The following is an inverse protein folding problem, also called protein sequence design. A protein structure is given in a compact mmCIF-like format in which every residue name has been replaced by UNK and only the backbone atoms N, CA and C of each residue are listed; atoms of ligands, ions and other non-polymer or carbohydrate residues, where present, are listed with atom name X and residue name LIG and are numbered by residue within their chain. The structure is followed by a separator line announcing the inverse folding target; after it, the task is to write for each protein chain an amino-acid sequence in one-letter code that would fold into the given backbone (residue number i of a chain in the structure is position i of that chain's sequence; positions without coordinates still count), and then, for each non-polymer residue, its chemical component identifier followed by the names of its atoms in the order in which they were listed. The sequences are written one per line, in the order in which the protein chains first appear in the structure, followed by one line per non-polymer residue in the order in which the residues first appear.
data_IF_709804828495
#
_entry.id   IF_709804828495
#
_cell.length_a   1.000
_cell.length_b   1.000
_cell.length_c   1.000
_cell.angle_alpha   90.00
_cell.angle_beta   90.00
_cell.angle_gamma   90.00
#
_symmetry.space_group_name_H-M   'P 1'
#
loop_
_entity.id
_entity.type
_entity.pdbx_description
1 polymer ?
#
# COMPACT_ATOMS: atom_id res chain seq x y z
N UNK A 1 13.99 -19.85 11.63
CA UNK A 1 15.30 -20.45 11.09
C UNK A 1 15.25 -21.78 10.53
N UNK A 2 14.64 -23.00 11.30
CA UNK A 2 14.59 -23.96 10.43
C UNK A 2 13.98 -24.24 9.12
N UNK A 3 13.46 -23.75 8.92
CA UNK A 3 12.72 -22.95 6.95
C UNK A 3 13.99 -22.93 6.10
N UNK A 4 15.08 -21.94 6.78
CA UNK A 4 16.22 -21.51 5.59
C UNK A 4 17.39 -22.48 5.41
N UNK A 5 17.25 -23.87 6.07
CA UNK A 5 18.19 -24.73 6.90
C UNK A 5 18.14 -25.98 6.00
N UNK A 6 17.09 -26.38 6.32
CA UNK A 6 16.06 -27.97 5.65
C UNK A 6 14.82 -27.32 4.98
N UNK A 7 14.28 -27.06 3.78
CA UNK A 7 13.01 -26.66 3.66
C UNK A 7 11.90 -28.04 3.62
N UNK A 8 12.73 -28.76 3.21
CA UNK A 8 11.87 -30.21 3.40
C UNK A 8 11.48 -30.84 4.72
N UNK A 9 12.41 -30.58 5.38
CA UNK A 9 12.13 -30.83 7.08
C UNK A 9 11.11 -29.70 7.65
N UNK A 10 11.31 -29.06 7.35
CA UNK A 10 10.41 -28.05 7.84
C UNK A 10 8.90 -28.29 7.06
N UNK A 11 8.78 -28.20 5.93
CA UNK A 11 7.52 -29.03 5.29
C UNK A 11 6.71 -30.36 6.07
N UNK A 12 7.05 -31.06 5.94
CA UNK A 12 7.07 -32.46 7.46
C UNK A 12 6.51 -31.71 8.21
N UNK A 13 7.31 -31.03 9.40
CA UNK A 13 6.82 -30.49 10.36
C UNK A 13 5.70 -29.92 10.36
N UNK A 14 5.27 -28.85 9.33
CA UNK A 14 4.15 -27.74 8.86
C UNK A 14 3.14 -29.14 8.96
N UNK A 15 3.17 -29.97 8.22
CA UNK A 15 2.12 -30.94 7.52
C UNK A 15 1.42 -31.82 8.81
N UNK A 16 2.04 -31.28 10.21
CA UNK A 16 1.68 -32.47 11.36
C UNK A 16 1.03 -30.94 12.43
N UNK A 17 0.77 -30.10 11.80
CA UNK A 17 -0.01 -29.07 12.51
C UNK A 17 -1.41 -29.65 12.59
N UNK A 18 -1.76 -29.83 13.59
CA UNK A 18 -3.42 -30.28 13.94
C UNK A 18 -4.23 -28.88 13.80
N UNK A 19 -3.67 -27.93 13.98
CA UNK A 19 -4.95 -26.63 13.51
C UNK A 19 -4.40 -26.44 12.33
N UNK A 20 -5.63 -26.43 11.17
CA UNK A 20 -5.62 -26.08 9.72
C UNK A 20 -5.11 -24.90 9.53
N UNK A 21 -5.86 -23.57 10.54
CA UNK A 21 -5.03 -22.77 9.87
C UNK A 21 -3.65 -22.09 10.03
N UNK A 22 -2.86 -22.81 11.37
CA UNK A 22 -2.43 -22.51 11.79
C UNK A 22 -0.59 -23.20 10.74
N UNK A 23 -1.45 -24.91 10.15
CA UNK A 23 -0.46 -25.38 8.94
C UNK A 23 -0.39 -24.78 7.90
N UNK A 24 -1.55 -23.79 7.05
CA UNK A 24 -1.75 -23.18 6.33
C UNK A 24 -0.85 -22.13 6.62
N UNK A 25 -0.91 -21.56 7.51
CA UNK A 25 0.09 -20.26 7.48
C UNK A 25 1.92 -20.49 7.20
N UNK A 26 2.27 -21.85 8.20
CA UNK A 26 3.14 -22.87 7.68
C UNK A 26 3.64 -22.84 6.91
N UNK A 27 2.82 -23.22 6.18
CA UNK A 27 3.29 -24.00 4.51
C UNK A 27 3.30 -22.67 3.26
N UNK A 28 2.49 -21.97 4.06
CA UNK A 28 2.49 -20.43 3.05
C UNK A 28 3.74 -19.81 3.44
N UNK A 29 4.69 -20.08 4.73
CA UNK A 29 5.78 -19.12 5.09
C UNK A 29 7.16 -20.22 4.32
N UNK A 30 6.94 -21.12 4.07
CA UNK A 30 7.54 -22.19 3.56
C UNK A 30 7.56 -22.32 1.78
N UNK A 31 6.26 -22.16 1.57
CA UNK A 31 6.33 -22.03 -0.27
C UNK A 31 6.99 -20.53 -0.67
N UNK A 32 6.92 -19.96 0.09
CA UNK A 32 7.43 -18.09 0.09
C UNK A 32 9.15 -18.43 0.07
N UNK A 33 9.91 -19.39 1.29
CA UNK A 33 11.47 -19.42 1.19
C UNK A 33 11.79 -20.41 0.18
N UNK A 34 10.90 -21.36 -0.25
CA UNK A 34 11.29 -22.45 -1.19
C UNK A 34 11.05 -21.46 -2.58
N UNK A 35 10.34 -20.51 -3.02
CA UNK A 35 10.57 -19.78 -3.88
C UNK A 35 11.86 -19.66 -4.52
N UNK A 36 12.78 -18.95 -3.52
CA UNK A 36 13.96 -18.29 -3.52
C UNK A 36 14.74 -18.86 -4.35
N UNK A 37 14.49 -20.65 -4.67
CA UNK A 37 15.47 -21.64 -4.90
C UNK A 37 14.36 -22.51 -5.84
N UNK A 38 13.24 -22.84 -5.97
CA UNK A 38 12.76 -24.05 -6.33
C UNK A 38 11.19 -23.59 -6.53
N UNK A 39 11.09 -22.34 -7.14
CA UNK A 39 9.74 -21.82 -7.76
C UNK A 39 8.78 -22.93 -7.87
N UNK A 40 8.90 -23.84 -8.76
CA UNK A 40 7.78 -25.30 -8.63
C UNK A 40 7.53 -26.13 -7.69
N UNK A 41 8.81 -26.09 -6.93
CA UNK A 41 8.37 -26.52 -5.82
C UNK A 41 6.85 -25.94 -4.66
N UNK A 42 7.68 -24.42 -4.70
CA UNK A 42 6.68 -23.00 -3.75
C UNK A 42 5.24 -23.89 -4.22
N UNK A 43 5.16 -23.61 -5.57
CA UNK A 43 3.88 -23.37 -5.83
C UNK A 43 2.99 -24.70 -5.48
N UNK A 44 3.89 -26.33 -6.13
CA UNK A 44 3.06 -27.27 -5.03
C UNK A 44 2.87 -27.61 -4.24
N UNK A 45 3.89 -26.75 -3.23
CA UNK A 45 3.79 -26.63 -1.55
C UNK A 45 1.94 -25.67 -1.34
N UNK A 46 2.38 -24.63 -2.26
CA UNK A 46 1.29 -24.40 -2.12
C UNK A 46 -0.38 -24.12 -2.64
N UNK A 47 -0.48 -25.51 -3.71
CA UNK A 47 -1.42 -25.71 -4.23
C UNK A 47 -2.18 -27.07 -3.03
N UNK A 48 -1.64 -27.25 -1.88
CA UNK A 48 -1.99 -27.95 -0.74
C UNK A 48 -2.96 -27.12 0.40
N UNK A 49 -2.53 -25.91 0.25
CA UNK A 49 -3.21 -24.74 1.26
C UNK A 49 -4.49 -24.62 0.64
N UNK A 50 -5.20 -25.13 1.66
CA UNK A 50 -6.86 -25.00 1.24
C UNK A 50 -7.11 -23.57 1.87
N UNK A 51 -6.74 -22.94 2.98
CA UNK A 51 -7.57 -21.78 3.42
C UNK A 51 -7.06 -20.58 2.09
N UNK A 52 -8.13 -20.09 1.73
CA UNK A 52 -7.99 -19.45 0.64
C UNK A 52 -7.07 -18.34 1.02
N UNK A 53 -7.11 -17.49 2.13
CA UNK A 53 -5.77 -16.58 3.14
C UNK A 53 -4.83 -16.35 2.26
N UNK A 54 -4.42 -17.86 3.30
CA UNK A 54 -3.06 -18.25 2.92
C UNK A 54 -2.84 -18.94 1.80
N UNK A 55 -3.11 -19.18 0.61
CA UNK A 55 -2.65 -19.32 -0.31
C UNK A 55 -3.20 -18.39 -1.24
N UNK A 56 -3.70 -17.51 -1.47
CA UNK A 56 -3.19 -15.94 -1.90
C UNK A 56 -1.96 -15.13 -1.49
N UNK A 57 -2.31 -15.34 -0.08
CA UNK A 57 -1.18 -14.56 0.43
C UNK A 57 0.83 -15.30 -0.20
N UNK A 58 0.43 -16.77 -0.39
CA UNK A 58 1.48 -17.67 -1.00
C UNK A 58 2.03 -17.25 -1.97
N UNK A 59 0.91 -17.25 -2.95
CA UNK A 59 1.39 -17.36 -4.23
C UNK A 59 1.60 -15.87 -4.87
N UNK A 60 1.39 -14.58 -3.95
CA UNK A 60 2.05 -13.34 -4.21
C UNK A 60 3.49 -13.76 -3.64
N UNK A 61 3.70 -14.23 -2.35
CA UNK A 61 5.55 -14.62 -1.97
C UNK A 61 6.26 -15.43 -3.37
N UNK A 62 5.64 -16.10 -3.92
CA UNK A 62 6.10 -16.74 -5.05
C UNK A 62 6.39 -15.82 -6.26
N UNK A 63 5.36 -14.85 -6.34
CA UNK A 63 5.30 -14.15 -7.30
C UNK A 63 6.75 -13.06 -6.97
N UNK A 64 6.74 -12.60 -5.98
CA UNK A 64 7.87 -11.51 -5.80
C UNK A 64 9.32 -12.07 -6.21
N UNK A 65 9.36 -13.86 -5.40
CA UNK A 65 10.78 -14.29 -5.88
C UNK A 65 10.86 -14.39 -7.13
N UNK A 66 9.80 -14.70 -8.08
CA UNK A 66 9.94 -14.72 -9.67
C UNK A 66 10.07 -13.72 -10.60
N UNK A 67 9.73 -12.43 -9.64
CA UNK A 67 9.55 -11.10 -10.95
C UNK A 67 10.32 -10.62 -12.05
N UNK A 68 11.93 -11.13 -11.00
CA UNK A 68 13.08 -10.44 -11.47
C UNK A 68 13.11 -11.61 -12.55
N UNK A 69 12.96 -12.96 -12.84
CA UNK A 69 13.61 -13.79 -13.53
C UNK A 69 12.42 -14.17 -14.41
N UNK A 70 11.44 -14.34 -14.22
CA UNK A 70 9.86 -14.92 -14.77
C UNK A 70 8.59 -13.70 -15.09
N UNK A 71 8.94 -12.69 -15.12
CA UNK A 71 7.75 -12.12 -15.33
C UNK A 71 6.41 -12.22 -15.86
N UNK A 72 6.29 -13.33 -17.11
CA UNK A 72 5.33 -13.86 -17.39
C UNK A 72 4.50 -15.07 -16.58
N UNK A 73 5.47 -15.92 -15.83
CA UNK A 73 4.83 -16.44 -14.63
C UNK A 73 4.54 -15.36 -13.26
N UNK A 74 5.18 -14.59 -12.73
CA UNK A 74 4.73 -13.30 -11.65
C UNK A 74 3.25 -13.23 -12.24
N UNK A 75 3.29 -12.80 -13.59
CA UNK A 75 1.68 -12.46 -13.89
C UNK A 75 0.65 -13.52 -14.19
N UNK A 76 0.98 -14.50 -14.02
CA UNK A 76 0.21 -15.93 -14.05
C UNK A 76 -0.51 -16.27 -12.73
N UNK A 77 0.81 -16.34 -12.08
CA UNK A 77 0.39 -16.27 -10.21
C UNK A 77 0.23 -15.36 -9.34
N UNK A 78 -0.12 -14.07 -9.78
CA UNK A 78 -1.11 -12.96 -9.45
C UNK A 78 -2.13 -13.11 -9.74
N UNK A 79 -2.86 -13.25 -11.03
CA UNK A 79 -4.04 -13.24 -11.65
C UNK A 79 -4.87 -14.56 -10.55
N UNK A 80 -4.10 -15.59 -10.82
CA UNK A 80 -4.49 -16.58 -9.52
C UNK A 80 -4.47 -16.38 -8.26
N UNK A 81 -3.50 -15.66 -7.66
CA UNK A 81 -3.59 -14.85 -6.16
C UNK A 81 -5.37 -14.43 -6.28
N UNK A 82 -5.15 -13.38 -7.22
CA UNK A 82 -6.10 -12.11 -7.19
C UNK A 82 -7.74 -13.15 -7.44
N UNK A 83 -8.39 -14.56 -8.42
CA UNK A 83 -8.88 -14.90 -8.00
C UNK A 83 -9.02 -15.68 -6.96
N UNK A 84 -8.27 -15.81 -5.90
CA UNK A 84 -8.50 -16.37 -4.81
C UNK A 84 -8.48 -15.86 -3.95
N UNK A 85 -8.51 -14.34 -3.41
CA UNK A 85 -8.50 -13.38 -2.86
C UNK A 85 -9.79 -13.14 -2.62
N UNK A 86 -10.36 -13.49 -4.04
CA UNK A 86 -11.93 -12.91 -4.45
C UNK A 86 -12.63 -14.00 -3.84
N UNK A 87 -12.62 -15.25 -3.45
CA UNK A 87 -13.36 -16.23 -2.81
C UNK A 87 -12.89 -16.13 -1.32
N UNK A 88 -12.33 -15.06 -0.61
CA UNK A 88 -12.23 -15.17 0.37
C UNK A 88 -13.20 -14.40 0.80
N UNK A 89 -13.86 -15.37 2.04
CA UNK A 89 -15.54 -15.20 2.66
C UNK A 89 -15.03 -13.63 3.37
N UNK A 90 -14.76 -13.59 4.26
CA UNK A 90 -13.99 -12.76 5.42
C UNK A 90 -13.96 -11.61 4.49
N UNK A 91 -14.25 -10.12 4.74
CA UNK A 91 -14.56 -9.34 3.98
C UNK A 91 -13.13 -8.31 4.03
N UNK A 92 -12.88 -8.55 5.43
CA UNK A 92 -11.93 -7.95 6.09
C UNK A 92 -10.71 -8.41 5.24
N UNK A 93 -10.49 -9.57 5.46
CA UNK A 93 -9.16 -10.47 4.89
C UNK A 93 -9.22 -10.51 3.33
N UNK A 94 -10.41 -10.88 2.79
CA UNK A 94 -10.10 -10.50 1.30
C UNK A 94 -9.67 -8.69 0.62
N UNK A 95 -10.39 -7.77 1.49
CA UNK A 95 -9.88 -6.46 1.15
C UNK A 95 -8.12 -6.23 1.42
N UNK A 96 -7.69 -6.93 2.68
CA UNK A 96 -6.35 -7.04 2.47
C UNK A 96 -5.72 -7.69 1.74
N UNK A 97 -5.75 -8.82 1.19
CA UNK A 97 -5.45 -9.79 0.26
C UNK A 97 -5.21 -8.89 -0.94
N UNK A 98 -6.33 -8.46 -1.08
CA UNK A 98 -6.73 -7.85 -2.94
C UNK A 98 -5.37 -6.67 -2.65
N UNK A 99 -5.56 -5.86 -1.14
CA UNK A 99 -4.38 -4.40 -1.00
C UNK A 99 -3.15 -5.07 -1.52
N UNK A 100 -2.45 -6.25 -0.94
CA UNK A 100 -1.39 -6.98 -1.29
C UNK A 100 -0.94 -7.05 -2.75
N UNK A 101 -1.81 -7.42 -3.48
CA UNK A 101 -1.61 -7.47 -4.94
C UNK A 101 -1.81 -6.53 -5.55
N UNK A 102 -2.58 -5.99 -5.21
CA UNK A 102 -2.82 -4.29 -5.60
C UNK A 102 -1.20 -3.70 -5.91
N UNK A 103 -0.35 -3.68 -4.88
CA UNK A 103 0.83 -3.23 -4.58
C UNK A 103 1.81 -3.75 -5.30
N UNK A 104 1.91 -5.13 -5.25
CA UNK A 104 2.63 -5.88 -5.91
C UNK A 104 2.71 -5.80 -7.81
N UNK A 105 1.09 -6.10 -8.53
CA UNK A 105 0.87 -5.75 -9.53
C UNK A 105 1.28 -4.41 -9.71
N UNK A 106 1.31 -2.82 -9.11
CA UNK A 106 1.86 -2.00 -9.06
C UNK A 106 3.39 -1.25 -9.56
N UNK A 107 4.32 -2.36 -9.48
CA UNK A 107 5.83 -2.74 -9.89
C UNK A 107 5.56 -2.97 -11.38
N UNK A 108 4.32 -3.28 -12.29
CA UNK A 108 4.86 -3.56 -13.57
C UNK A 108 3.72 -3.11 -14.40
N UNK A 109 1.89 -2.82 -13.58
CA UNK A 109 1.27 -2.27 -14.53
C UNK A 109 0.20 -1.88 -12.70
N UNK A 110 0.73 -0.09 -13.00
CA UNK A 110 0.23 0.79 -12.05
C UNK A 110 -1.55 0.83 -12.12
N UNK A 111 -1.76 0.71 -13.33
CA UNK A 111 -3.16 1.10 -13.86
C UNK A 111 -3.74 -0.25 -13.47
N UNK A 112 -3.18 -1.78 -13.96
CA UNK A 112 -4.32 -2.67 -13.04
C UNK A 112 -4.13 -2.50 -11.68
N UNK A 113 -3.20 -2.45 -11.17
CA UNK A 113 -3.16 -2.29 -9.47
C UNK A 113 -4.16 -1.30 -8.59
N UNK A 114 -4.17 -0.21 -9.51
CA UNK A 114 -5.67 0.72 -9.19
C UNK A 114 -6.57 -0.32 -9.49
N UNK A 115 -7.06 -0.76 -10.12
CA UNK A 115 -8.08 -1.03 -10.64
C UNK A 115 -8.19 -2.29 -9.76
N UNK A 116 -7.70 -3.18 -9.16
CA UNK A 116 -7.59 -4.09 -8.02
C UNK A 116 -8.36 -3.56 -7.26
N UNK A 117 -7.01 -2.39 -6.62
CA UNK A 117 -7.38 -1.45 -5.48
C UNK A 117 -9.13 -1.08 -5.14
N UNK A 118 -9.69 -0.87 -6.66
CA UNK A 118 -10.92 -0.28 -6.39
C UNK A 118 -11.88 -1.27 -6.33
N UNK A 119 -11.78 -2.04 -6.80
CA UNK A 119 -12.81 -3.45 -6.23
C UNK A 119 -13.10 -3.84 -4.52
N UNK A 120 -12.30 -2.86 -3.62
CA UNK A 120 -12.29 -2.95 -2.08
C UNK A 120 -13.61 -2.18 -1.66
N UNK A 121 -14.56 -2.49 -1.69
CA UNK A 121 -15.90 -2.07 -1.10
C UNK A 121 -15.92 -1.23 -0.14
N UNK A 122 -14.64 -1.18 0.73
CA UNK A 122 -14.44 -0.09 2.09
C UNK A 122 -13.83 0.85 1.81
N UNK A 123 -14.31 2.03 1.61
CA UNK A 123 -13.22 2.69 1.15
C UNK A 123 -12.13 3.54 2.50
N UNK A 124 -11.86 3.09 3.31
CA UNK A 124 -10.89 3.29 4.35
C UNK A 124 -9.82 2.10 3.91
N UNK A 125 -10.29 0.71 3.84
CA UNK A 125 -9.06 -0.20 3.05
C UNK A 125 -8.38 -0.13 1.68
N UNK A 126 -10.15 0.77 0.74
CA UNK A 126 -9.83 1.19 -0.61
C UNK A 126 -8.80 2.40 -0.28
N UNK A 127 -8.34 3.20 0.38
CA UNK A 127 -7.55 4.30 0.18
C UNK A 127 -6.59 3.91 0.86
N UNK A 128 -5.83 3.03 1.89
CA UNK A 128 -4.83 2.15 2.25
C UNK A 128 -4.33 1.66 1.48
N UNK A 129 -5.20 0.81 0.29
CA UNK A 129 -4.92 -0.22 -0.67
C UNK A 129 -3.98 1.01 -1.92
N UNK A 130 -4.86 2.00 -2.30
CA UNK A 130 -4.08 3.11 -3.20
C UNK A 130 -2.95 3.75 -2.35
N UNK A 131 -2.63 3.98 -1.39
CA UNK A 131 -1.61 4.75 -0.53
C UNK A 131 -0.65 3.59 -0.63
N UNK A 132 -0.36 2.40 -0.18
CA UNK A 132 0.09 1.26 -0.57
C UNK A 132 1.02 1.31 -2.14
N UNK A 133 0.27 1.67 -3.08
CA UNK A 133 0.62 1.62 -4.74
C UNK A 133 0.92 2.74 -4.48
N UNK A 134 0.76 3.68 -4.38
CA UNK A 134 1.65 5.24 -4.25
C UNK A 134 3.09 4.89 -4.14
N UNK A 135 3.09 4.50 -2.93
CA UNK A 135 4.98 3.75 -2.22
C UNK A 135 5.40 3.14 -3.41
N UNK A 136 4.56 1.89 -3.79
CA UNK A 136 5.48 1.36 -4.74
C UNK A 136 5.94 1.73 -5.66
N UNK A 137 5.14 2.96 -6.49
CA UNK A 137 5.23 3.67 -7.95
C UNK A 137 6.03 5.15 -7.75
N UNK A 138 5.91 5.66 -6.52
CA UNK A 138 6.62 6.56 -6.58
C UNK A 138 7.93 7.42 -6.79
N UNK A 139 8.70 6.29 -6.72
CA UNK A 139 9.98 6.26 -7.50
C UNK A 139 9.90 6.23 -8.98
N UNK A 140 9.35 5.51 -9.39
CA UNK A 140 9.22 4.84 -10.66
C UNK A 140 8.42 5.84 -11.92
N UNK A 141 7.62 6.01 -11.21
CA UNK A 141 6.00 6.95 -11.81
C UNK A 141 5.68 8.07 -11.09
N UNK A 142 6.49 9.25 -10.62
CA UNK A 142 5.64 10.25 -9.65
C UNK A 142 4.59 10.55 -10.30
N UNK A 143 3.91 10.79 -11.59
CA UNK A 143 3.08 11.29 -12.01
C UNK A 143 1.88 10.70 -11.87
N UNK A 144 1.94 9.45 -11.58
CA UNK A 144 0.82 8.10 -11.90
C UNK A 144 0.44 8.33 -10.11
N UNK A 145 1.92 8.31 -9.58
CA UNK A 145 1.77 8.30 -8.14
C UNK A 145 0.60 9.72 -7.29
N UNK A 146 0.72 10.55 -8.07
CA UNK A 146 0.16 12.11 -7.77
C UNK A 146 -0.97 11.81 -7.96
N UNK A 147 -1.71 11.53 -9.25
CA UNK A 147 -3.07 10.83 -8.98
C UNK A 147 -3.48 10.15 -8.47
N UNK A 148 -3.02 9.05 -7.79
CA UNK A 148 -3.31 7.96 -7.34
C UNK A 148 -3.84 8.78 -5.45
N UNK A 149 -2.96 9.75 -5.25
CA UNK A 149 -2.16 10.24 -3.84
C UNK A 149 -3.77 11.11 -4.12
N UNK A 150 -4.52 12.18 -5.09
CA UNK A 150 -5.43 12.89 -4.69
C UNK A 150 -6.65 11.92 -4.65
N UNK A 151 -6.62 10.92 -5.64
CA UNK A 151 -7.68 9.42 -5.48
C UNK A 151 -8.07 9.27 -4.35
N UNK A 152 -6.88 8.70 -3.29
CA UNK A 152 -7.02 7.85 -1.50
C UNK A 152 -7.57 9.40 -1.06
N UNK A 153 -7.51 10.56 -1.42
CA UNK A 153 -7.79 11.57 -0.33
C UNK A 153 -9.13 11.99 -0.71
N UNK A 154 -9.45 12.22 -2.12
CA UNK A 154 -10.61 12.12 -2.59
C UNK A 154 -11.55 11.01 -1.77
N UNK A 155 -11.29 9.63 -1.57
CA UNK A 155 -11.98 8.66 -0.80
C UNK A 155 -11.61 9.00 0.59
N UNK A 156 -10.77 9.28 1.11
CA UNK A 156 -10.70 9.53 2.80
C UNK A 156 -11.81 10.94 3.25
N UNK A 157 -12.17 11.83 2.22
CA UNK A 157 -13.51 12.86 2.53
C UNK A 157 -14.30 11.89 2.79
N UNK A 158 -14.88 10.78 2.16
CA UNK A 158 -15.37 9.75 1.75
C UNK A 158 -15.92 8.93 3.52
N UNK A 159 -14.85 9.07 4.19
CA UNK A 159 -14.99 8.37 5.16
C UNK A 159 -15.99 8.83 6.62
N UNK A 160 -16.99 8.25 6.81
CA UNK A 160 -17.17 9.10 7.95
C UNK A 160 -17.08 8.91 9.46
N UNK A 161 -16.36 8.05 9.64
CA UNK A 161 -15.51 8.04 10.95
C UNK A 161 -14.10 8.82 11.15
N UNK A 162 -14.31 9.83 11.64
CA UNK A 162 -13.66 10.49 11.72
C UNK A 162 -12.04 10.38 11.93
N UNK A 163 -11.60 9.51 12.71
CA UNK A 163 -10.45 8.71 13.41
C UNK A 163 -9.86 7.94 12.27
N UNK A 164 -10.94 7.48 11.75
CA UNK A 164 -10.37 6.41 10.15
C UNK A 164 -9.96 7.56 9.06
N UNK A 165 -10.85 8.83 8.76
CA UNK A 165 -10.42 9.64 8.17
C UNK A 165 -9.46 10.44 8.55
N UNK A 166 -8.82 10.76 9.64
CA UNK A 166 -7.27 11.09 9.68
C UNK A 166 -6.53 10.61 9.57
N UNK A 167 -6.70 9.17 10.28
CA UNK A 167 -5.62 8.06 9.91
C UNK A 167 -4.80 8.19 8.55
N UNK A 168 -6.14 8.31 7.59
CA UNK A 168 -6.02 7.81 6.03
C UNK A 168 -5.18 9.29 5.76
N UNK A 169 -5.80 10.48 6.20
CA UNK A 169 -5.08 11.50 5.81
C UNK A 169 -3.56 11.90 6.15
N UNK A 170 -3.89 11.75 7.43
CA UNK A 170 -1.83 11.39 8.28
C UNK A 170 -0.92 10.23 7.12
N UNK A 171 -1.78 9.15 6.74
CA UNK A 171 -1.04 8.26 6.16
C UNK A 171 -0.71 8.92 4.15
N UNK A 172 -1.56 9.30 3.62
CA UNK A 172 -1.52 10.24 2.73
C UNK A 172 -0.68 11.79 2.78
N UNK A 173 -0.36 12.38 3.75
CA UNK A 173 0.88 13.22 4.10
C UNK A 173 2.29 12.21 4.29
N UNK A 174 2.48 11.29 5.10
CA UNK A 174 3.74 10.82 5.23
C UNK A 174 3.93 10.38 3.62
N UNK A 175 3.82 10.03 2.53
CA UNK A 175 3.70 9.80 1.33
C UNK A 175 4.20 11.24 0.00
N UNK A 176 3.08 11.68 0.50
CA UNK A 176 3.30 13.52 -0.39
C UNK A 176 4.65 13.84 -0.05
N UNK A 177 5.36 13.92 2.38
CA UNK A 177 6.55 14.55 2.44
C UNK A 177 7.79 13.56 1.82
N UNK A 178 7.68 12.45 1.41
CA UNK A 178 8.54 11.79 1.02
C UNK A 178 8.85 11.45 -0.71
N UNK A 179 7.68 12.06 -0.97
CA UNK A 179 7.90 12.57 -2.61
C UNK A 179 8.73 13.98 -2.56
N UNK A 180 7.74 15.09 -2.08
CA UNK A 180 8.17 16.40 -1.47
C UNK A 180 10.25 16.63 -1.27
N UNK A 181 10.51 15.45 -0.47
CA UNK A 181 12.08 15.23 0.02
C UNK A 181 12.68 14.77 -0.91
N UNK A 182 12.17 14.21 -2.32
CA UNK A 182 12.88 13.60 -3.49
C UNK A 182 13.07 14.38 -4.28
N UNK A 183 11.83 15.25 -4.46
CA UNK A 183 11.79 16.39 -5.84
C UNK A 183 12.68 17.50 -5.01
N UNK A 184 12.92 18.24 -4.00
CA UNK A 184 13.62 18.90 -3.28
C UNK A 184 15.45 18.41 -3.62
N UNK A 185 15.36 16.68 -3.63
CA UNK A 185 17.07 16.02 -3.63
C UNK A 185 17.49 16.38 -5.08
N UNK A 186 16.43 16.24 -5.98
CA UNK A 186 16.57 16.25 -7.36
C UNK A 186 16.85 17.37 -8.02
N UNK A 187 16.41 18.64 -7.83
CA UNK A 187 16.54 19.80 -7.97
C UNK A 187 18.10 20.31 -7.61
N UNK A 188 18.48 19.89 -6.04
CA UNK A 188 19.52 20.18 -6.08
C UNK A 188 20.70 19.32 -6.90
N UNK A 189 20.63 18.26 -7.62
CA UNK A 189 21.52 17.66 -8.52
C UNK A 189 21.62 18.18 -9.51
N UNK A 190 20.27 18.35 -9.82
CA UNK A 190 20.01 19.29 -11.62
C UNK A 190 20.82 20.80 -11.68
N UNK A 191 21.02 21.13 -10.10
CA UNK A 191 21.22 22.95 -10.51
C UNK A 191 22.81 22.91 -10.70
N UNK A 192 23.46 21.09 -10.12
CA UNK A 192 25.39 21.65 -10.24
C UNK A 192 25.38 21.05 -11.71
N UNK A 193 24.05 20.57 -13.00
CA UNK A 193 24.46 20.28 -14.17
C UNK A 193 24.20 21.48 -15.20
N UNK A 194 23.62 22.63 -14.68
CA UNK A 194 23.32 23.80 -15.79
C UNK A 194 21.82 23.46 -15.98
N UNK A 195 21.06 22.62 -16.23
CA UNK A 195 19.54 22.28 -17.05
C UNK A 195 18.93 22.45 -16.47
N UNK A 196 18.39 23.89 -16.41
CA UNK A 196 16.97 25.04 -16.32
C UNK A 196 16.14 23.56 -16.53
N UNK A 197 15.37 22.40 -15.75
CA UNK A 197 14.54 22.06 -15.98
C UNK A 197 13.43 22.93 -15.03
N UNK A 198 13.15 23.51 -15.40
CA UNK A 198 11.67 24.35 -14.58
C UNK A 198 10.60 22.90 -14.97
N UNK A 199 10.58 21.93 -13.85
CA UNK A 199 9.80 20.45 -14.40
C UNK A 199 8.59 21.13 -12.97
N UNK A 200 7.29 21.42 -13.87
CA UNK A 200 6.20 21.41 -12.78
C UNK A 200 6.01 20.00 -12.31
N UNK A 201 7.10 19.31 -12.28
CA UNK A 201 6.89 17.71 -11.50
C UNK A 201 6.74 17.75 -9.89
N UNK A 202 6.89 19.05 -9.37
CA UNK A 202 6.28 18.86 -8.30
C UNK A 202 5.46 20.18 -7.56
N UNK A 203 4.50 20.16 -8.50
CA UNK A 203 3.29 21.23 -8.49
C UNK A 203 2.11 20.29 -7.77
N UNK A 204 2.27 19.75 -6.72
CA UNK A 204 1.01 19.36 -6.11
C UNK A 204 0.75 20.64 -5.10
N UNK A 205 -0.21 21.55 -5.51
CA UNK A 205 -0.67 23.06 -4.68
C UNK A 205 -1.15 22.30 -3.24
N UNK A 206 -0.74 20.89 -2.51
CA UNK A 206 -1.27 21.25 -1.19
C UNK A 206 0.30 20.01 -0.59
N UNK A 207 0.59 20.71 0.91
CA UNK A 207 1.41 20.37 1.38
C UNK A 207 1.22 19.23 2.25
N UNK A 208 1.90 18.01 2.18
CA UNK A 208 1.79 17.51 3.41
C UNK A 208 1.48 17.94 5.15
N UNK A 209 1.47 19.20 5.22
CA UNK A 209 1.53 20.09 6.62
C UNK A 209 0.23 20.71 6.30
N UNK A 210 -1.04 20.79 5.32
CA UNK A 210 -1.96 20.76 5.49
C UNK A 210 -2.96 19.69 5.47
N UNK A 211 -2.48 18.80 5.04
CA UNK A 211 -3.12 17.07 5.33
C UNK A 211 -3.01 17.02 6.88
N UNK A 212 -1.82 16.99 7.43
CA UNK A 212 -2.14 16.80 8.83
C UNK A 212 -2.42 17.65 9.91
N UNK A 213 -2.19 18.91 9.37
CA UNK A 213 -3.58 19.78 9.94
C UNK A 213 -5.10 19.70 10.14
N UNK A 214 -5.30 18.83 8.62
CA UNK A 214 -6.85 18.91 8.78
C UNK A 214 -6.84 17.43 9.35
N UNK A 215 -6.07 16.53 9.12
CA UNK A 215 -6.40 15.24 10.18
C UNK A 215 -6.32 15.53 11.92
N UNK A 216 -5.44 16.31 12.32
CA UNK A 216 -5.83 17.11 13.74
C UNK A 216 -7.06 17.73 13.73
N UNK A 217 -7.59 18.15 12.89
CA UNK A 217 -8.40 19.09 13.13
C UNK A 217 -9.70 18.10 13.53
N UNK A 218 -10.05 17.04 12.81
CA UNK A 218 -10.99 15.69 12.72
C UNK A 218 -11.14 14.77 13.66
N UNK A 219 -9.74 14.81 14.51
CA UNK A 219 -9.52 13.55 15.37
C UNK A 219 -9.35 13.89 17.11
N UNK A 220 -9.95 13.58 17.66
CA UNK A 220 -9.27 13.38 18.98
C UNK A 220 -8.40 13.06 19.36
N UNK A 221 -6.62 12.50 18.30
CA UNK A 221 -5.77 11.43 18.73
C UNK A 221 -5.26 12.30 19.79
N UNK A 222 -5.10 11.65 20.68
CA UNK A 222 -3.80 12.03 21.53
C UNK A 222 -1.83 12.54 20.84
N UNK A 223 -2.41 13.86 20.31
CA UNK A 223 -1.13 14.71 19.87
C UNK A 223 0.19 14.28 20.72
N UNK A 224 0.93 13.30 20.26
CA UNK A 224 1.93 13.73 21.21
C UNK A 224 2.78 14.82 20.50
N UNK A 225 3.20 15.07 21.75
CA UNK A 225 3.53 17.08 21.79
C UNK A 225 5.10 17.25 20.90
N UNK A 226 5.58 16.31 20.64
CA UNK A 226 6.32 16.00 19.55
C UNK A 226 5.95 16.09 17.95
N UNK A 227 5.13 16.10 17.98
CA UNK A 227 4.08 16.56 16.48
C UNK A 227 3.81 17.63 15.97
N UNK A 228 4.24 18.79 16.90
CA UNK A 228 3.14 19.62 17.15
C UNK A 228 4.30 20.88 16.30
N UNK A 229 5.45 20.82 15.88
CA UNK A 229 6.26 21.45 15.19
C UNK A 229 6.43 21.25 13.22
N UNK A 230 5.61 20.50 13.41
CA UNK A 230 5.42 19.97 12.13
C UNK A 230 4.49 20.77 11.02
N UNK A 231 3.81 21.22 11.86
CA UNK A 231 2.96 22.48 11.13
C UNK A 231 2.55 23.50 11.37
N UNK A 232 2.87 25.05 10.32
CA UNK A 232 3.08 26.33 10.93
C UNK A 232 1.94 26.73 11.37
N UNK A 233 1.92 27.87 12.31
CA UNK A 233 0.75 28.56 12.22
C UNK A 233 0.13 29.03 11.71
N UNK A 234 0.41 29.67 10.07
CA UNK A 234 0.24 29.83 9.63
C UNK A 234 -0.33 28.71 8.42
N UNK A 235 -0.52 27.91 8.74
CA UNK A 235 -1.16 26.66 8.20
C UNK A 235 -2.27 26.26 8.18
N UNK A 236 -2.33 26.45 10.16
CA UNK A 236 -3.62 26.33 10.78
C UNK A 236 -4.24 27.50 10.46
N UNK A 237 -3.56 28.77 10.62
CA UNK A 237 -4.76 30.06 10.10
C UNK A 237 -5.76 29.91 9.22
N UNK A 238 -4.74 29.62 8.01
CA UNK A 238 -5.54 29.41 6.42
C UNK A 238 -6.42 28.27 6.80
N UNK A 239 -6.09 27.38 7.14
CA UNK A 239 -7.42 25.84 7.41
C UNK A 239 -8.50 26.07 8.14
N UNK A 240 -8.46 27.48 9.24
CA UNK A 240 -9.67 27.88 10.09
C UNK A 240 -9.81 28.74 9.35
N UNK A 241 -9.86 29.69 8.31
CA UNK A 241 -10.47 30.01 7.08
C UNK A 241 -11.22 29.62 6.24
N UNK A 242 -10.38 28.35 6.08
CA UNK A 242 -11.19 27.49 4.81
C UNK A 242 -12.50 27.00 5.41
N UNK A 243 -12.36 26.42 6.56
CA UNK A 243 -13.10 25.57 7.27
C UNK A 243 -14.61 26.87 7.89
N UNK A 244 -14.34 27.94 8.16
CA UNK A 244 -15.29 29.33 7.72
C UNK A 244 -15.42 29.18 7.36
N UNK A 245 -14.98 29.57 5.99
CA UNK A 245 -15.63 29.41 4.30
C UNK A 245 -16.68 28.88 4.07
N UNK A 246 -16.44 27.66 4.25
CA UNK A 246 -17.17 26.13 3.41
C UNK A 246 -18.92 26.42 4.58
N UNK A 247 -18.42 26.90 5.98
CA UNK A 247 -19.86 26.70 7.01
C UNK A 247 -20.69 27.98 6.52
N UNK A 248 -19.96 29.08 5.96
CA UNK A 248 -20.85 30.27 5.26
C UNK A 248 -21.32 30.30 3.70
N UNK A 249 -21.28 29.26 3.04
CA UNK A 249 -21.97 28.74 1.93
C UNK A 249 -22.88 27.83 1.81
N UNK A 250 -22.91 27.20 3.19
CA UNK A 250 -24.40 26.23 3.60
C UNK A 250 -25.39 26.79 4.32
N UNK A 251 -25.51 27.85 4.11
CA UNK A 251 -26.39 29.04 4.99
C UNK A 251 -27.29 29.52 3.99
#
# INVERSE_FOLDING_TARGET
MVAQTNPQRAETIARTIANPNRQAKALAAIARVVAQTNPKRAEAITDTITDPLWQSSSLIGITEAVAGTDPERATRLTERAETIAHTITNPTSRANALAIIARVVAQTNPKRAETIARTIANPNRQAKALIRIVRAVAATDPEHAARLTEHAETLAHTITDSNQQAEILTAIADVVAGTEERCEAIELTSESSGALARSGLCGCGRSSKQLLARAWSISTLEIPVSALPVVDTSTLHALVLDLTDEKDANL
#
